data_IF_467663792332
#
_entry.id   IF_467663792332
#
_cell.length_a   1.000
_cell.length_b   1.000
_cell.length_c   1.000
_cell.angle_alpha   90.00
_cell.angle_beta   90.00
_cell.angle_gamma   90.00
#
_symmetry.space_group_name_H-M   'P 1'
#
loop_
_entity.id
_entity.type
_entity.pdbx_description
1 polymer ?
#
# COMPACT_ATOMS: atom_id res chain seq x y z
N UNK A 1 42.67 14.44 -28.69
CA UNK A 1 41.29 14.64 -28.76
C UNK A 1 40.92 13.97 -27.27
N UNK A 2 41.01 14.62 -26.03
CA UNK A 2 39.76 14.24 -24.86
C UNK A 2 38.09 13.92 -25.46
N UNK A 3 37.52 12.87 -24.85
CA UNK A 3 36.86 12.95 -23.38
C UNK A 3 37.31 11.63 -22.68
N UNK A 4 37.64 11.46 -21.35
CA UNK A 4 37.21 12.08 -20.09
C UNK A 4 35.73 10.76 -19.77
N UNK A 5 36.43 9.93 -19.34
CA UNK A 5 35.28 8.74 -18.68
C UNK A 5 34.86 9.04 -17.56
N UNK A 6 33.32 9.30 -17.39
CA UNK A 6 33.10 10.03 -16.13
C UNK A 6 33.36 8.65 -14.86
N UNK A 7 33.22 9.27 -13.32
CA UNK A 7 33.17 8.13 -12.72
C UNK A 7 31.21 7.62 -12.24
N UNK A 8 31.36 5.99 -12.54
CA UNK A 8 30.43 5.44 -11.93
C UNK A 8 29.38 5.80 -10.29
N UNK A 9 28.77 6.20 -10.43
CA UNK A 9 28.59 5.95 -8.90
C UNK A 9 27.73 5.30 -8.37
N UNK A 10 28.15 4.23 -7.51
CA UNK A 10 26.95 2.97 -7.14
C UNK A 10 25.53 3.66 -7.33
N UNK A 11 24.79 2.77 -7.72
CA UNK A 11 23.56 3.28 -7.46
C UNK A 11 22.97 2.48 -6.76
N UNK A 12 22.25 3.15 -5.65
CA UNK A 12 21.96 1.97 -4.10
C UNK A 12 20.94 1.56 -4.49
N UNK A 13 21.40 0.19 -4.14
CA UNK A 13 20.64 -1.00 -4.55
C UNK A 13 18.88 -0.89 -3.57
N UNK A 14 18.12 -0.24 -4.18
CA UNK A 14 16.85 -0.52 -4.08
C UNK A 14 16.37 -2.14 -3.99
N UNK A 15 16.41 -2.41 -2.62
CA UNK A 15 16.11 -3.68 -1.86
C UNK A 15 15.07 -3.89 -2.95
N UNK A 16 15.03 -4.83 -3.65
CA UNK A 16 14.24 -5.57 -4.76
C UNK A 16 13.46 -6.68 -3.85
N UNK A 17 12.09 -6.19 -4.02
CA UNK A 17 10.93 -6.98 -3.00
C UNK A 17 10.61 -8.24 -2.60
N UNK A 18 10.39 -8.26 -1.02
CA UNK A 18 10.39 -9.68 -0.66
C UNK A 18 9.05 -10.74 -1.69
N UNK A 19 9.84 -11.99 -2.72
CA UNK A 19 9.09 -12.77 -3.02
C UNK A 19 7.61 -13.01 -2.49
N UNK A 20 6.81 -13.11 -3.50
CA UNK A 20 5.54 -13.56 -2.32
C UNK A 20 5.83 -14.63 -2.50
N UNK A 21 5.30 -15.38 -0.99
CA UNK A 21 4.74 -16.39 -0.32
C UNK A 21 4.17 -16.51 -0.26
N UNK A 22 2.72 -17.02 -1.21
CA UNK A 22 1.06 -16.43 -0.78
C UNK A 22 0.44 -16.57 -1.96
N UNK A 23 -0.22 -17.95 -2.15
CA UNK A 23 -0.90 -18.17 -3.10
C UNK A 23 -2.40 -17.31 -3.69
N UNK A 24 -2.06 -16.02 -3.36
CA UNK A 24 -2.97 -14.81 -3.71
C UNK A 24 -2.71 -14.03 -4.65
N UNK A 25 -1.69 -14.17 -5.18
CA UNK A 25 -0.98 -13.33 -6.41
C UNK A 25 -1.00 -12.11 -6.18
N UNK A 26 -0.89 -11.61 -4.86
CA UNK A 26 -0.90 -10.13 -4.62
C UNK A 26 0.97 -9.57 -4.43
N UNK A 27 1.27 -8.73 -4.66
CA UNK A 27 2.59 -8.27 -4.40
C UNK A 27 2.58 -7.02 -3.59
N UNK A 28 3.55 -6.53 -2.89
CA UNK A 28 3.60 -5.01 -2.52
C UNK A 28 4.46 -4.39 -3.45
N UNK A 29 3.51 -3.35 -4.02
CA UNK A 29 4.15 -2.40 -4.81
C UNK A 29 4.17 -1.31 -4.45
N UNK A 30 3.84 -0.73 -3.30
CA UNK A 30 5.22 0.41 -2.99
C UNK A 30 4.92 0.31 -1.27
N UNK A 31 5.69 0.29 -0.78
CA UNK A 31 6.15 0.16 0.54
C UNK A 31 7.17 1.39 1.56
N UNK A 32 6.49 1.93 2.31
CA UNK A 32 7.08 3.16 3.30
C UNK A 32 7.13 2.81 4.41
N UNK A 33 7.85 3.11 4.83
CA UNK A 33 8.42 2.93 6.85
C UNK A 33 7.92 4.24 7.65
N UNK A 34 7.58 3.89 8.09
CA UNK A 34 6.85 5.52 9.12
C UNK A 34 7.38 5.24 10.68
N UNK A 35 8.65 5.34 11.49
CA UNK A 35 8.71 5.13 12.86
C UNK A 35 9.72 3.85 12.59
N UNK A 36 8.95 2.89 13.59
CA UNK A 36 9.03 1.21 13.05
C UNK A 36 8.17 0.34 12.46
N UNK A 37 7.08 0.93 11.62
CA UNK A 37 5.81 0.17 11.20
C UNK A 37 5.98 0.56 9.76
N UNK A 38 6.63 -0.76 8.89
CA UNK A 38 6.51 -0.85 7.51
C UNK A 38 4.76 -0.72 6.90
N UNK A 39 4.47 0.22 6.29
CA UNK A 39 3.37 0.63 5.58
C UNK A 39 3.33 -0.25 4.14
N UNK A 40 2.21 -0.92 3.96
CA UNK A 40 2.78 -1.43 1.88
C UNK A 40 1.21 -1.64 1.39
N UNK A 41 1.47 -1.30 -0.13
CA UNK A 41 -0.04 -1.37 -0.80
C UNK A 41 0.23 -2.64 -1.35
N UNK A 42 -0.51 -3.69 -1.35
CA UNK A 42 -0.79 -4.58 -1.73
C UNK A 42 -1.42 -4.39 -3.12
N UNK A 43 -1.09 -4.70 -4.45
CA UNK A 43 -1.19 -5.10 -5.71
C UNK A 43 -1.92 -6.32 -6.37
N UNK A 44 -2.71 -6.58 -7.22
CA UNK A 44 -3.24 -7.95 -7.74
C UNK A 44 -3.17 -7.35 -9.09
N UNK A 45 -2.59 -8.19 -10.21
CA UNK A 45 -3.04 -8.07 -11.66
C UNK A 45 -3.73 -9.04 -12.23
N UNK A 46 -4.35 -9.76 -11.14
CA UNK A 46 -5.18 -10.73 -11.51
C UNK A 46 -6.69 -10.11 -11.94
N UNK A 47 -7.60 -10.46 -12.97
CA UNK A 47 -8.58 -10.11 -13.40
C UNK A 47 -9.85 -9.81 -12.88
N UNK A 48 -9.70 -10.90 -11.98
CA UNK A 48 -10.94 -10.57 -11.06
C UNK A 48 -10.74 -9.94 -9.95
N UNK A 49 -9.98 -9.27 -9.31
CA UNK A 49 -9.82 -8.13 -8.42
C UNK A 49 -10.21 -6.84 -9.14
N UNK A 50 -11.61 -5.88 -8.96
CA UNK A 50 -11.79 -5.02 -8.94
C UNK A 50 -10.50 -3.63 -9.34
N UNK A 51 -10.36 -2.77 -10.03
CA UNK A 51 -9.65 -2.10 -9.81
C UNK A 51 -10.19 -0.64 -10.30
N UNK A 52 -9.60 0.60 -10.07
CA UNK A 52 -9.45 1.64 -10.84
C UNK A 52 -8.52 2.41 -10.61
N UNK A 53 -8.66 3.56 -11.73
CA UNK A 53 -7.41 4.19 -12.28
C UNK A 53 -7.53 5.74 -11.21
N UNK A 54 -5.99 5.88 -10.86
CA UNK A 54 -5.97 6.83 -10.18
C UNK A 54 -4.09 7.48 -10.24
N UNK A 55 -4.02 8.87 -10.82
CA UNK A 55 -3.10 8.18 -11.67
C UNK A 55 -2.18 8.10 -12.08
N UNK A 56 -2.90 7.65 -13.45
CA UNK A 56 -2.44 6.75 -14.24
C UNK A 56 -2.13 5.41 -13.77
N UNK A 57 -2.06 5.18 -12.73
CA UNK A 57 -1.49 3.99 -11.67
C UNK A 57 -3.66 3.68 -11.55
N UNK A 58 -3.76 1.66 -11.84
CA UNK A 58 -4.63 0.64 -11.69
C UNK A 58 -4.36 0.83 -10.05
N UNK A 59 -5.22 0.50 -9.06
CA UNK A 59 -5.29 0.46 -7.72
C UNK A 59 -6.68 -0.84 -7.23
N UNK A 60 -6.25 -1.66 -6.46
CA UNK A 60 -7.02 -2.56 -6.39
C UNK A 60 -8.22 -2.48 -5.36
N UNK A 61 -9.27 -2.52 -5.71
CA UNK A 61 -10.79 -2.16 -4.55
C UNK A 61 -10.78 -3.93 -3.96
N UNK A 62 -11.12 -4.15 -2.59
CA UNK A 62 -11.59 -5.03 -1.82
C UNK A 62 -12.37 -4.65 -0.76
N UNK A 63 -13.05 -5.89 -0.77
CA UNK A 63 -13.62 -6.13 0.38
C UNK A 63 -12.79 -6.03 1.88
N UNK A 64 -13.51 -6.42 2.63
CA UNK A 64 -12.95 -6.13 4.16
C UNK A 64 -12.28 -7.52 4.37
N UNK A 65 -13.01 -8.47 3.87
CA UNK A 65 -12.73 -10.05 4.53
C UNK A 65 -11.47 -10.22 3.39
N UNK A 66 -11.19 -9.90 1.84
CA UNK A 66 -10.39 -9.61 1.18
C UNK A 66 -8.91 -9.05 1.32
N UNK A 67 -9.39 -7.82 2.25
CA UNK A 67 -8.67 -7.14 2.33
C UNK A 67 -7.43 -7.64 3.48
N UNK A 68 -8.04 -8.48 4.68
CA UNK A 68 -7.85 -8.85 5.64
C UNK A 68 -6.86 -10.07 5.52
N UNK A 69 -7.66 -10.97 4.67
CA UNK A 69 -6.71 -12.48 3.60
C UNK A 69 -5.50 -11.87 2.66
N UNK A 70 -5.32 -10.93 2.15
CA UNK A 70 -4.17 -10.36 1.40
C UNK A 70 -3.02 -9.92 2.78
N UNK A 71 -3.83 -9.24 3.35
CA UNK A 71 -2.16 -8.40 4.47
C UNK A 71 -1.94 -9.52 4.88
N UNK A 72 -2.77 -10.67 5.68
CA UNK A 72 -2.39 -11.65 6.32
C UNK A 72 -2.08 -12.52 5.99
N UNK A 73 -1.63 -12.85 4.55
CA UNK A 73 -1.26 -13.97 3.14
C UNK A 73 0.37 -13.31 3.12
N UNK A 74 0.23 -11.69 2.60
CA UNK A 74 1.88 -11.33 3.13
C UNK A 74 2.56 -11.30 4.30
N UNK A 75 2.08 -11.72 5.07
CA UNK A 75 2.67 -11.74 6.66
C UNK A 75 2.52 -10.30 7.38
N UNK A 76 1.33 -9.26 7.12
CA UNK A 76 1.18 -8.41 7.49
C UNK A 76 -0.55 -8.29 8.29
N UNK A 77 -0.54 -7.26 8.46
CA UNK A 77 -2.03 -7.02 8.90
C UNK A 77 -2.76 -5.83 8.43
N UNK A 78 -3.84 -5.64 8.73
CA UNK A 78 -4.47 -4.30 8.49
C UNK A 78 -4.00 -2.98 9.42
N UNK A 79 -4.07 -1.78 9.08
CA UNK A 79 -3.27 -0.77 9.79
C UNK A 79 -4.60 -0.38 10.92
N UNK A 80 -4.29 0.12 12.24
CA UNK A 80 -4.98 0.36 13.44
C UNK A 80 -5.04 1.73 13.13
N UNK A 81 -6.08 2.80 13.45
CA UNK A 81 -6.40 4.40 13.22
C UNK A 81 -4.87 5.34 13.92
N UNK A 82 -4.09 5.03 15.16
CA UNK A 82 -3.29 5.22 15.44
C UNK A 82 -2.15 5.49 14.50
N UNK A 83 -1.52 4.03 13.65
CA UNK A 83 -0.64 3.94 12.63
C UNK A 83 -1.28 4.52 11.32
N UNK A 84 -2.58 4.86 10.94
CA UNK A 84 -2.85 5.47 10.32
C UNK A 84 -2.34 7.13 10.23
N UNK A 85 -2.80 7.48 11.24
CA UNK A 85 -2.52 9.10 11.92
C UNK A 85 -1.12 9.37 11.59
N UNK A 86 -0.59 8.27 11.91
CA UNK A 86 1.22 8.45 12.01
C UNK A 86 1.38 8.47 10.57
N UNK A 87 1.11 7.84 9.88
CA UNK A 87 1.34 7.50 8.31
C UNK A 87 0.82 8.46 7.55
N UNK A 88 -0.30 9.09 7.73
CA UNK A 88 -1.04 10.61 7.49
C UNK A 88 0.35 11.68 7.83
N UNK A 89 0.67 11.85 8.79
CA UNK A 89 1.45 12.70 8.98
C UNK A 89 3.13 12.82 8.85
N UNK A 90 3.02 11.94 8.05
CA UNK A 90 4.70 11.15 7.52
C UNK A 90 4.89 11.96 6.12
N UNK A 91 3.74 12.38 5.87
CA UNK A 91 3.67 12.95 4.23
C UNK A 91 3.78 11.88 3.07
N UNK A 92 4.02 10.65 3.67
CA UNK A 92 5.03 9.63 2.68
C UNK A 92 3.89 9.23 1.39
N UNK A 93 2.44 8.73 1.87
CA UNK A 93 1.51 9.42 0.78
C UNK A 93 1.57 9.89 -0.07
N UNK A 94 1.57 10.94 -0.11
CA UNK A 94 1.50 12.33 -1.28
C UNK A 94 3.19 12.15 -2.39
N UNK A 95 3.93 11.83 -1.23
CA UNK A 95 5.21 11.82 -1.46
C UNK A 95 5.59 10.63 -2.99
N UNK A 96 4.62 9.45 -3.04
CA UNK A 96 4.69 8.03 -3.37
C UNK A 96 3.59 8.60 -4.20
N UNK A 97 2.51 9.10 -4.15
CA UNK A 97 1.43 9.50 -5.04
C UNK A 97 0.53 8.33 -4.60
N UNK A 98 0.10 7.89 -3.22
CA UNK A 98 -0.79 6.85 -2.88
C UNK A 98 -2.31 7.56 -3.20
N UNK A 99 -3.28 6.35 -3.46
CA UNK A 99 -4.56 6.35 -4.03
C UNK A 99 -5.21 6.94 -2.82
N UNK A 100 -5.81 8.06 -2.91
CA UNK A 100 -6.46 9.42 -1.76
C UNK A 100 -7.79 9.24 -2.50
N UNK A 101 -8.48 9.06 -3.27
CA UNK A 101 -9.75 9.40 -3.67
C UNK A 101 -10.68 8.10 -3.17
N UNK A 102 -10.38 7.20 -3.07
CA UNK A 102 -11.01 5.92 -1.70
C UNK A 102 -10.44 5.69 -0.43
N UNK A 103 -11.45 5.80 0.88
CA UNK A 103 -10.45 5.68 1.79
C UNK A 103 -10.07 4.00 1.69
N UNK A 104 -9.16 3.91 2.87
CA UNK A 104 -8.34 2.86 3.27
C UNK A 104 -8.78 1.93 4.07
N UNK A 105 -8.75 0.11 4.19
CA UNK A 105 -9.41 -0.58 5.04
C UNK A 105 -8.22 -0.20 6.04
N UNK A 106 -8.85 -0.06 7.02
CA UNK A 106 -8.34 -0.22 8.28
C UNK A 106 -8.65 -1.41 9.29
N UNK A 107 -8.17 -1.66 10.69
CA UNK A 107 -8.65 -3.03 11.25
C UNK A 107 -10.25 -2.43 11.98
N UNK A 108 -10.99 -3.66 12.10
CA UNK A 108 -12.66 -3.47 12.48
C UNK A 108 -13.62 -2.80 11.61
N UNK A 109 -13.33 -3.38 10.09
CA UNK A 109 -13.67 -2.44 9.06
C UNK A 109 -14.08 -1.27 9.07
N UNK A 110 -13.00 -0.67 9.58
CA UNK A 110 -12.94 1.14 9.57
C UNK A 110 -12.39 1.64 8.21
N UNK A 111 -13.17 2.53 7.25
CA UNK A 111 -12.28 3.19 6.49
C UNK A 111 -11.57 4.37 6.93
N UNK A 112 -10.43 4.30 6.82
CA UNK A 112 -9.14 5.21 6.57
C UNK A 112 -9.17 6.20 5.72
N UNK A 113 -9.77 7.51 5.86
CA UNK A 113 -9.83 8.21 5.17
C UNK A 113 -8.55 9.14 5.31
N UNK A 114 -8.21 9.53 4.15
CA UNK A 114 -6.88 10.74 4.00
C UNK A 114 -6.81 12.07 4.45
N UNK A 115 -8.22 12.47 4.99
CA UNK A 115 -8.59 13.32 5.55
C UNK A 115 -8.00 13.71 7.13
N UNK A 116 -7.79 11.87 7.28
CA UNK A 116 -7.87 11.46 8.78
C UNK A 116 -9.20 11.72 9.48
N UNK A 117 -10.30 11.04 9.01
CA UNK A 117 -11.59 10.85 9.45
C UNK A 117 -11.67 9.22 9.53
N UNK A 118 -12.24 8.85 10.25
CA UNK A 118 -12.62 7.23 10.79
C UNK A 118 -13.87 7.51 10.73
N UNK A 119 -14.57 6.20 10.00
CA UNK A 119 -15.67 5.33 10.00
C UNK A 119 -15.52 4.20 9.77
N UNK A 120 -17.01 3.68 10.51
CA UNK A 120 -16.91 2.15 10.26
C UNK A 120 -18.07 1.85 9.14
N UNK A 121 -17.02 1.38 8.45
CA UNK A 121 -18.03 0.95 6.79
C UNK A 121 -18.33 -0.21 6.81
N UNK A 122 -19.57 -0.62 5.80
CA UNK A 122 -20.31 -1.89 5.23
C UNK A 122 -18.79 -2.74 4.83
N UNK A 123 -18.35 -3.81 5.43
CA UNK A 123 -17.43 -4.83 5.15
C UNK A 123 -17.78 -5.25 3.27
N UNK A 124 -18.63 -5.14 2.61
CA UNK A 124 -18.82 -5.35 1.43
C UNK A 124 -18.44 -4.49 0.34
N UNK A 125 -17.89 -3.10 1.23
CA UNK A 125 -17.36 -1.94 0.12
C UNK A 125 -16.47 -2.25 -0.09
N UNK A 126 -16.00 -1.45 -1.70
CA UNK A 126 -14.75 -1.72 -2.23
C UNK A 126 -13.90 -0.91 -1.68
N UNK A 127 -12.93 -0.93 -1.37
CA UNK A 127 -11.79 0.65 -0.48
C UNK A 127 -10.19 0.16 -1.33
N UNK A 128 -9.56 0.61 -0.80
CA UNK A 128 -7.99 0.88 -1.17
C UNK A 128 -7.28 0.23 -0.19
N UNK A 129 -6.81 -0.89 0.16
CA UNK A 129 -6.00 -1.73 0.92
C UNK A 129 -3.91 -1.35 1.37
N UNK A 130 -4.36 -1.06 2.82
CA UNK A 130 -2.66 -0.80 3.74
C UNK A 130 -2.28 -1.56 4.63
N UNK A 131 -1.71 -2.44 4.01
CA UNK A 131 -0.99 -3.79 5.25
C UNK A 131 0.37 -3.02 6.12
N UNK A 132 0.58 -3.41 7.47
CA UNK A 132 1.00 -2.88 8.28
C UNK A 132 1.85 -4.57 8.93
N UNK A 133 3.16 -4.08 9.18
CA UNK A 133 3.92 -5.29 9.90
C UNK A 133 4.86 -4.20 10.87
#
# INVERSE_FOLDING_TARGET
MVPAAVPTKPVAKLISTPKPSGNSGFVLRQQVKVGSQTFALPYSDNPKVQFYMEHDQAWNRLDYDAAQIVCRDLGMRLATEQEWSALLQSKQMQQYQWPVQLPYWGEGRKGMFTTGKVNVLKGSSLLNVVCVK
#
